data_IF_381029093802
#
_entry.id   IF_381029093802
#
_cell.length_a   1.000
_cell.length_b   1.000
_cell.length_c   1.000
_cell.angle_alpha   90.00
_cell.angle_beta   90.00
_cell.angle_gamma   90.00
#
_symmetry.space_group_name_H-M   'P 1'
#
loop_
_entity.id
_entity.type
_entity.pdbx_description
1 polymer ?
#
# COMPACT_ATOMS: atom_id res chain seq x y z
N UNK A 1 3.80 -7.82 8.90
CA UNK A 1 4.22 -8.80 8.15
C UNK A 1 3.34 -10.09 7.19
N UNK A 2 2.78 -11.00 7.79
CA UNK A 2 2.13 -12.24 7.46
C UNK A 2 0.99 -12.08 6.04
N UNK A 3 0.50 -10.62 6.35
CA UNK A 3 -0.22 -10.19 4.97
C UNK A 3 0.43 -9.14 4.32
N UNK A 4 1.71 -9.20 3.84
CA UNK A 4 2.32 -8.32 3.05
C UNK A 4 2.15 -8.55 1.52
N UNK A 5 1.90 -8.16 0.70
CA UNK A 5 1.97 -8.70 -0.85
C UNK A 5 4.19 -9.17 -1.51
N UNK A 6 3.60 -10.66 -1.56
CA UNK A 6 4.62 -10.65 -2.10
C UNK A 6 5.64 -10.41 -3.80
N UNK A 7 4.06 -9.67 -4.15
CA UNK A 7 4.46 -9.61 -5.73
C UNK A 7 4.74 -7.93 -4.99
N UNK A 8 5.27 -7.39 -5.82
CA UNK A 8 5.97 -6.14 -6.18
C UNK A 8 5.13 -5.24 -6.89
N UNK A 9 4.59 -5.59 -7.76
CA UNK A 9 4.42 -4.75 -9.18
C UNK A 9 2.67 -4.43 -8.93
N UNK A 10 3.15 -3.06 -9.05
CA UNK A 10 1.74 -2.08 -8.63
C UNK A 10 0.48 -2.27 -9.53
N UNK A 11 -0.35 -3.35 -9.25
CA UNK A 11 -1.23 -3.51 -10.70
C UNK A 11 -2.32 -2.63 -10.05
N UNK A 12 -2.90 -2.08 -10.96
CA UNK A 12 -4.23 -1.30 -11.06
C UNK A 12 -5.43 -1.65 -10.87
N UNK A 13 -5.67 -1.18 -9.98
CA UNK A 13 -7.33 -1.45 -8.89
C UNK A 13 -8.14 -0.41 -9.17
N UNK A 14 -9.34 -1.25 -9.13
CA UNK A 14 -10.71 -0.23 -8.58
C UNK A 14 -11.38 -0.27 -8.39
N UNK A 15 -10.82 -0.07 -6.80
CA UNK A 15 -12.10 -0.22 -5.40
C UNK A 15 -13.29 0.72 -5.45
N UNK A 16 -13.40 1.84 -6.13
CA UNK A 16 -14.49 2.75 -6.30
C UNK A 16 -15.92 1.84 -6.70
N UNK A 17 -15.78 1.35 -7.51
CA UNK A 17 -16.86 0.87 -8.44
C UNK A 17 -17.39 -0.13 -7.43
N UNK A 18 -16.97 -0.55 -6.12
CA UNK A 18 -17.38 -1.67 -4.95
C UNK A 18 -18.43 -1.03 -4.69
N UNK A 19 -20.19 -1.76 -4.65
CA UNK A 19 -21.16 -1.30 -4.25
C UNK A 19 -20.80 -1.41 -2.77
N UNK A 20 -20.21 -2.23 -1.97
CA UNK A 20 -19.69 -2.53 -0.70
C UNK A 20 -19.55 -1.17 0.49
N UNK A 21 -18.82 -0.16 -0.77
CA UNK A 21 -17.70 0.65 0.33
C UNK A 21 -18.13 1.85 0.25
N UNK A 22 -18.38 2.49 1.05
CA UNK A 22 -18.99 3.44 1.53
C UNK A 22 -18.27 4.99 1.46
N UNK A 23 -18.12 5.98 0.32
CA UNK A 23 -17.61 6.76 -0.14
C UNK A 23 -17.72 8.19 0.65
N UNK A 24 -16.02 8.50 0.89
CA UNK A 24 -15.96 9.99 1.76
C UNK A 24 -16.01 10.97 0.72
N UNK A 25 -17.06 11.55 0.40
CA UNK A 25 -17.22 12.73 -0.47
C UNK A 25 -16.44 13.92 -0.42
N UNK A 26 -16.70 14.43 0.97
CA UNK A 26 -16.05 15.29 1.57
C UNK A 26 -14.26 15.53 1.37
N UNK A 27 -13.69 14.13 1.82
CA UNK A 27 -12.50 13.70 2.03
C UNK A 27 -11.54 13.39 0.15
N UNK A 28 -12.51 13.61 -0.76
CA UNK A 28 -12.09 13.71 -1.76
C UNK A 28 -11.29 15.01 -2.53
N UNK A 29 -12.42 16.06 -1.82
CA UNK A 29 -11.27 16.95 -1.84
C UNK A 29 -10.73 17.55 -4.10
N UNK A 30 -11.15 16.74 -4.62
CA UNK A 30 -11.13 17.13 -6.12
C UNK A 30 -10.01 16.02 -6.89
N UNK A 31 -9.31 15.14 -5.63
CA UNK A 31 -8.20 14.01 -5.94
C UNK A 31 -8.95 12.77 -6.04
N UNK A 32 -8.66 11.77 -5.40
CA UNK A 32 -8.82 10.68 -6.14
C UNK A 32 -10.50 9.63 -5.01
N UNK A 33 -11.08 8.86 -5.17
CA UNK A 33 -12.19 8.44 -4.75
C UNK A 33 -11.50 8.12 -3.12
N UNK A 34 -12.27 8.21 -2.38
CA UNK A 34 -11.88 7.43 -0.60
C UNK A 34 -13.02 7.04 -0.52
N UNK A 35 -12.51 6.10 0.66
CA UNK A 35 -13.37 5.14 1.52
C UNK A 35 -13.10 5.92 2.98
N UNK A 36 -14.79 5.99 3.89
CA UNK A 36 -14.76 6.32 4.92
C UNK A 36 -14.08 5.29 5.95
N UNK A 37 -13.54 4.11 5.35
CA UNK A 37 -13.32 2.86 6.24
C UNK A 37 -11.72 2.60 5.47
N UNK A 38 -10.68 2.01 6.25
CA UNK A 38 -9.87 1.67 5.54
C UNK A 38 -9.82 0.14 5.15
N UNK A 39 -9.47 -0.10 3.82
CA UNK A 39 -9.79 -1.65 3.16
C UNK A 39 -8.53 -2.18 4.05
N UNK A 40 -9.12 -3.61 3.76
CA UNK A 40 -8.07 -4.62 4.55
C UNK A 40 -6.70 -4.43 3.39
N UNK A 41 -5.80 -4.43 4.03
CA UNK A 41 -4.63 -4.62 3.46
C UNK A 41 -4.48 -5.43 1.96
N UNK A 42 -5.48 -6.60 1.92
CA UNK A 42 -5.29 -7.83 0.84
C UNK A 42 -5.71 -7.04 -0.28
N UNK A 43 -7.16 -6.17 0.12
CA UNK A 43 -7.81 -5.54 -0.94
C UNK A 43 -7.62 -3.87 -1.48
N UNK A 44 -5.85 -3.20 -1.34
CA UNK A 44 -5.37 -2.07 -1.24
C UNK A 44 -4.34 -1.92 -1.50
N UNK A 45 -3.90 -1.26 -2.78
CA UNK A 45 -2.61 -0.89 -2.74
C UNK A 45 -1.54 -0.41 -2.16
N UNK A 46 -0.53 -1.04 -2.24
CA UNK A 46 0.48 -0.28 -0.97
C UNK A 46 0.88 0.98 -0.78
N UNK A 47 0.11 1.09 0.07
CA UNK A 47 0.28 2.70 0.57
C UNK A 47 1.22 3.02 1.61
N UNK A 48 2.53 3.60 1.64
CA UNK A 48 3.82 3.64 2.03
C UNK A 48 3.82 5.06 3.10
N UNK A 49 4.65 5.45 3.74
CA UNK A 49 5.04 6.72 3.61
C UNK A 49 3.83 7.75 4.21
N UNK A 50 3.63 8.62 3.32
CA UNK A 50 2.81 9.59 3.18
C UNK A 50 1.31 9.28 2.32
N UNK A 51 1.37 8.28 1.66
CA UNK A 51 0.42 7.75 1.31
C UNK A 51 -1.09 7.54 1.66
N UNK A 52 -2.52 8.03 1.44
CA UNK A 52 -3.11 8.17 1.95
C UNK A 52 -4.21 5.99 1.75
N UNK A 53 -4.13 6.01 2.88
CA UNK A 53 -4.74 4.54 3.03
C UNK A 53 -6.07 4.49 2.72
N UNK A 54 -7.13 5.53 2.49
CA UNK A 54 -8.40 5.83 2.17
C UNK A 54 -8.73 5.61 1.11
N UNK A 55 -7.27 5.88 0.02
CA UNK A 55 -7.70 5.83 -1.51
C UNK A 55 -7.85 4.78 -2.24
N UNK A 56 -9.01 4.50 -3.02
CA UNK A 56 -9.76 3.28 -3.50
C UNK A 56 -9.26 3.18 -4.69
N UNK A 57 -8.64 3.96 -5.45
CA UNK A 57 -8.05 3.61 -6.74
C UNK A 57 -6.59 3.92 -6.97
N UNK A 58 -6.29 3.20 -7.56
CA UNK A 58 -4.36 3.16 -7.77
C UNK A 58 -3.57 2.17 -8.56
N UNK A 59 -2.49 2.32 -9.00
CA UNK A 59 -1.72 1.32 -9.93
C UNK A 59 -1.93 1.84 -11.21
N UNK A 60 -0.86 1.38 -11.81
CA UNK A 60 -0.47 1.34 -13.66
C UNK A 60 -0.10 0.41 -13.69
N UNK A 61 0.79 -1.13 -13.60
CA UNK A 61 1.27 -2.17 -13.76
C UNK A 61 2.55 -1.72 -14.26
N UNK A 62 2.94 -0.67 -14.46
CA UNK A 62 4.16 -0.17 -14.96
C UNK A 62 5.44 -0.15 -13.81
N UNK A 63 4.97 -0.21 -12.60
CA UNK A 63 5.83 0.30 -11.40
C UNK A 63 5.63 -0.97 -10.36
N UNK A 64 7.17 -1.16 -10.08
CA UNK A 64 7.10 -2.01 -8.66
C UNK A 64 7.54 -1.29 -7.46
N UNK A 65 6.68 -1.76 -6.14
CA UNK A 65 7.07 -1.44 -4.99
C UNK A 65 8.66 -1.61 -4.75
N UNK A 66 9.10 -0.97 -3.96
CA UNK A 66 10.67 -1.10 -3.44
C UNK A 66 10.09 -1.58 -1.97
N UNK A 67 11.24 -3.09 -1.66
CA UNK A 67 11.34 -4.06 -1.05
C UNK A 67 11.58 -3.48 0.35
N UNK A 68 11.89 -2.25 0.91
CA UNK A 68 12.54 -1.56 1.82
C UNK A 68 11.99 -1.94 3.43
N UNK A 69 10.60 -2.23 3.07
CA UNK A 69 10.14 -2.58 4.33
C UNK A 69 10.06 -4.18 4.80
N UNK A 70 11.22 -4.86 3.75
CA UNK A 70 11.52 -6.12 4.39
C UNK A 70 13.42 -6.26 4.50
N UNK A 71 13.94 -5.01 3.72
CA UNK A 71 15.33 -5.14 3.94
C UNK A 71 15.85 -4.13 4.61
N UNK A 72 14.97 -3.42 5.09
CA UNK A 72 15.58 -2.32 5.94
C UNK A 72 16.44 -3.23 7.23
N UNK A 73 15.35 -3.95 7.90
CA UNK A 73 16.02 -4.79 9.40
C UNK A 73 17.12 -5.45 8.72
N UNK A 74 17.51 -6.22 7.52
CA UNK A 74 17.98 -7.00 7.43
C UNK A 74 19.77 -6.40 7.50
N UNK A 75 19.66 -5.21 6.29
CA UNK A 75 20.66 -3.89 5.56
C UNK A 75 20.94 -3.32 7.53
N UNK A 76 20.08 -2.93 8.58
CA UNK A 76 20.53 -2.76 9.47
C UNK A 76 21.17 -3.30 10.81
N UNK A 77 20.76 -4.67 10.47
CA UNK A 77 21.29 -5.85 11.12
C UNK A 77 22.85 -5.74 10.61
N UNK A 78 23.36 -5.75 9.24
CA UNK A 78 24.54 -6.04 8.73
C UNK A 78 25.02 -5.16 8.99
N UNK A 79 24.33 -3.45 9.04
CA UNK A 79 25.57 -2.86 9.12
C UNK A 79 25.84 -2.44 10.72
N UNK A 80 25.27 -2.87 11.68
CA UNK A 80 25.60 -2.97 13.03
C UNK A 80 26.77 -4.32 12.94
N UNK A 81 27.18 -5.05 12.38
CA UNK A 81 27.20 -6.12 12.50
C UNK A 81 26.04 -6.96 13.90
N UNK A 82 25.48 -7.12 13.43
CA UNK A 82 23.94 -8.00 14.36
C UNK A 82 24.39 -9.69 13.55
N UNK A 83 24.49 -9.49 12.39
CA UNK A 83 24.51 -10.74 11.83
C UNK A 83 25.09 -11.44 12.34
N UNK A 84 25.19 -12.76 13.09
CA UNK A 84 26.21 -14.07 13.16
C UNK A 84 26.99 -14.44 12.28
N UNK A 85 27.73 -14.94 12.13
CA UNK A 85 28.84 -15.68 11.00
C UNK A 85 27.99 -17.06 10.91
#
# INVERSE_FOLDING_TARGET
>A
MQRWPLELINWPQFNSDRLDIQLNIPGECGGSPQSLQMLPPDERSIKKWNYGVYELDDGSGFREEDPTAYLISYWGMRYFNLLGE
#
